data_IF_782958025843
#
_entry.id   IF_782958025843
#
_cell.length_a   1.000
_cell.length_b   1.000
_cell.length_c   1.000
_cell.angle_alpha   90.00
_cell.angle_beta   90.00
_cell.angle_gamma   90.00
#
_symmetry.space_group_name_H-M   'P 1'
#
loop_
_entity.id
_entity.type
_entity.pdbx_description
1 polymer ?
#
# COMPACT_ATOMS: atom_id res chain seq x y z
N UNK A 1 18.62 20.96 -15.22
CA UNK A 1 17.80 19.72 -15.87
C UNK A 1 17.74 18.86 -14.82
N UNK A 2 18.32 17.78 -14.03
CA UNK A 2 18.27 16.88 -13.02
C UNK A 2 17.33 17.35 -12.09
N UNK A 3 16.81 18.58 -11.50
CA UNK A 3 15.91 18.74 -10.64
C UNK A 3 13.78 18.16 -11.12
N UNK A 4 14.04 18.90 -12.53
CA UNK A 4 12.61 18.27 -12.97
C UNK A 4 12.47 16.78 -13.40
N UNK A 5 13.32 15.78 -13.18
CA UNK A 5 12.92 14.85 -13.35
C UNK A 5 12.83 13.63 -12.26
N UNK A 6 13.60 14.59 -11.46
CA UNK A 6 13.29 14.08 -9.52
C UNK A 6 11.88 14.17 -9.04
N UNK A 7 11.65 15.48 -9.13
CA UNK A 7 10.28 16.19 -9.13
C UNK A 7 8.96 15.55 -9.97
N UNK A 8 9.37 14.56 -11.31
CA UNK A 8 8.41 14.06 -11.78
C UNK A 8 7.78 12.72 -11.19
N UNK A 9 9.38 11.98 -11.05
CA UNK A 9 9.29 10.73 -10.27
C UNK A 9 9.02 10.73 -8.69
N UNK A 10 9.14 11.99 -8.39
CA UNK A 10 8.41 12.08 -6.93
C UNK A 10 6.90 12.74 -6.90
N UNK A 11 6.50 12.92 -7.92
CA UNK A 11 4.59 13.56 -7.91
C UNK A 11 4.32 11.97 -8.68
N UNK A 12 4.92 11.05 -9.81
CA UNK A 12 4.10 10.16 -10.29
C UNK A 12 4.16 8.55 -9.74
N UNK A 13 5.09 8.84 -8.94
CA UNK A 13 5.64 6.90 -7.94
C UNK A 13 5.67 7.19 -6.75
N UNK A 14 6.33 8.25 -5.89
CA UNK A 14 6.96 7.72 -4.83
C UNK A 14 5.74 8.57 -4.41
N UNK A 15 5.12 9.65 -4.26
CA UNK A 15 3.63 10.02 -3.31
C UNK A 15 3.06 9.02 -3.26
N UNK A 16 2.06 8.66 -4.29
CA UNK A 16 0.92 7.66 -4.64
C UNK A 16 1.20 6.46 -3.83
N UNK A 17 2.73 5.81 -4.04
CA UNK A 17 3.02 4.81 -3.20
C UNK A 17 2.89 5.09 -1.79
N UNK A 18 3.52 5.91 -1.25
CA UNK A 18 3.41 6.27 0.41
C UNK A 18 2.20 6.52 0.61
N UNK A 19 0.68 7.07 0.09
CA UNK A 19 -0.17 6.96 0.34
C UNK A 19 -0.41 5.86 0.85
N UNK A 20 -0.50 5.00 -0.51
CA UNK A 20 -1.10 3.34 0.04
C UNK A 20 0.02 2.74 0.78
N UNK A 21 1.08 2.75 1.03
CA UNK A 21 1.97 1.81 2.22
C UNK A 21 1.02 2.58 3.81
N UNK A 22 0.71 3.52 3.58
CA UNK A 22 0.35 4.20 5.01
C UNK A 22 -1.27 3.94 5.36
N UNK A 23 -2.01 4.11 4.16
CA UNK A 23 -3.29 3.69 4.08
C UNK A 23 -3.49 2.22 4.64
N UNK A 24 -2.74 1.25 4.01
CA UNK A 24 -3.01 -0.23 4.40
C UNK A 24 -2.47 -0.22 5.44
N UNK A 25 -1.23 0.58 5.79
CA UNK A 25 -0.95 0.47 7.54
C UNK A 25 -2.13 0.54 8.19
N UNK A 26 -2.60 1.82 7.96
CA UNK A 26 -3.98 2.44 8.57
C UNK A 26 -5.01 1.21 9.00
N UNK A 27 -4.95 0.73 7.96
CA UNK A 27 -6.44 -0.02 7.73
C UNK A 27 -6.29 -1.36 8.42
N UNK A 28 -5.08 -2.29 8.58
CA UNK A 28 -4.60 -3.12 9.03
C UNK A 28 -4.49 -3.10 10.85
N UNK A 29 -3.77 -1.68 10.82
CA UNK A 29 -4.06 -1.61 12.24
C UNK A 29 -5.66 -1.58 12.91
N UNK A 30 -6.39 -0.72 12.58
CA UNK A 30 -8.05 -0.71 12.79
C UNK A 30 -8.43 -2.26 12.60
N UNK A 31 -8.10 -2.88 12.06
CA UNK A 31 -8.63 -4.38 11.70
C UNK A 31 -8.33 -5.29 12.80
N UNK A 32 -7.08 -5.17 13.27
CA UNK A 32 -6.46 -6.20 14.39
C UNK A 32 -7.27 -5.91 15.36
N UNK A 33 -7.08 -4.34 15.76
CA UNK A 33 -8.16 -3.35 17.04
C UNK A 33 -9.43 -4.03 17.03
N UNK A 34 -9.99 -3.96 16.02
CA UNK A 34 -11.25 -4.49 15.45
C UNK A 34 -11.42 -5.97 16.18
N UNK A 35 -10.85 -6.70 15.65
CA UNK A 35 -10.36 -8.30 15.94
C UNK A 35 -10.57 -8.38 16.91
N UNK A 36 -9.33 -8.04 18.05
CA UNK A 36 -9.28 -7.93 19.32
C UNK A 36 -10.29 -7.64 20.24
N UNK A 37 -11.04 -6.47 20.06
CA UNK A 37 -12.17 -5.99 20.93
C UNK A 37 -13.78 -6.75 20.56
N UNK A 38 -13.70 -7.63 19.12
CA UNK A 38 -14.62 -8.53 18.91
C UNK A 38 -14.13 -10.15 19.62
N UNK A 39 -13.11 -10.30 20.05
CA UNK A 39 -12.63 -11.56 20.82
C UNK A 39 -12.96 -11.12 22.40
N UNK A 40 -12.71 -9.85 22.94
CA UNK A 40 -12.98 -9.90 24.02
C UNK A 40 -14.24 -9.73 24.31
N UNK A 41 -15.07 -8.90 23.31
CA UNK A 41 -16.81 -8.49 23.64
C UNK A 41 -17.44 -9.87 23.82
N UNK A 42 -17.14 -11.33 22.87
CA UNK A 42 -17.19 -12.53 22.96
C UNK A 42 -16.60 -13.32 24.22
N UNK A 43 -15.65 -12.40 24.42
CA UNK A 43 -15.52 -13.70 26.14
C UNK A 43 -16.44 -13.00 27.39
N UNK A 44 -16.62 -11.61 27.03
CA UNK A 44 -17.54 -11.34 28.06
C UNK A 44 -18.66 -11.76 28.23
N UNK A 45 -19.36 -12.17 27.05
CA UNK A 45 -20.47 -12.63 26.45
C UNK A 45 -20.78 -14.02 27.23
N UNK A 46 -19.62 -14.44 26.91
CA UNK A 46 -19.81 -16.41 27.68
C UNK A 46 -19.70 -16.13 28.62
N UNK A 47 -18.92 -15.29 29.56
CA UNK A 47 -18.54 -15.10 31.04
C UNK A 47 -19.59 -14.58 31.59
N UNK A 48 -20.45 -13.83 30.99
CA UNK A 48 -22.20 -13.40 31.60
C UNK A 48 -23.30 -14.29 31.61
N UNK A 49 -23.37 -15.53 30.56
CA UNK A 49 -24.27 -16.67 30.30
C UNK A 49 -24.54 -17.20 31.09
N UNK A 50 -25.44 -17.48 31.68
CA UNK A 50 -25.41 -18.89 33.08
C UNK A 50 -25.00 -19.72 32.52
N UNK A 51 -25.44 -20.58 31.35
CA UNK A 51 -24.82 -21.52 30.85
C UNK A 51 -23.85 -21.84 30.35
N UNK A 52 -23.07 -20.91 29.11
CA UNK A 52 -21.99 -20.96 29.09
C UNK A 52 -21.09 -20.96 29.76
N UNK A 53 -20.95 -20.10 30.54
CA UNK A 53 -20.15 -19.77 31.77
C UNK A 53 -19.57 -21.08 32.56
N UNK A 54 -20.62 -21.71 32.89
CA UNK A 54 -20.41 -23.60 33.10
C UNK A 54 -19.20 -23.85 32.56
N UNK A 55 -19.09 -23.76 31.39
CA UNK A 55 -18.75 -24.84 30.52
C UNK A 55 -16.96 -24.30 30.27
N UNK A 56 -15.75 -24.86 30.02
CA UNK A 56 -14.95 -24.26 29.69
C UNK A 56 -14.44 -23.90 28.44
N UNK A 57 -15.12 -22.78 27.51
CA UNK A 57 -14.92 -22.48 26.56
C UNK A 57 -14.83 -20.96 26.64
N UNK A 58 -13.99 -20.36 25.65
CA UNK A 58 -13.19 -19.44 25.49
C UNK A 58 -13.14 -18.88 23.74
N UNK A 59 -13.07 -17.61 24.29
CA UNK A 59 -13.54 -16.63 22.69
C UNK A 59 -11.92 -16.94 21.43
N UNK A 60 -12.76 -17.35 20.55
CA UNK A 60 -11.26 -17.58 19.57
C UNK A 60 -10.42 -15.95 19.38
N UNK A 61 -8.88 -16.01 19.94
CA UNK A 61 -8.79 -14.83 19.15
C UNK A 61 -7.68 -14.69 17.54
N UNK A 62 -8.25 -14.03 16.98
CA UNK A 62 -7.65 -14.24 15.72
C UNK A 62 -6.70 -12.82 15.46
N UNK A 63 -5.52 -13.20 14.28
CA UNK A 63 -4.05 -12.49 14.46
C UNK A 63 -3.98 -12.25 13.04
N UNK A 64 -3.47 -11.18 12.56
CA UNK A 64 -3.37 -11.15 11.22
C UNK A 64 -1.74 -10.67 11.45
N UNK A 65 -1.00 -11.88 11.42
CA UNK A 65 0.34 -12.09 11.32
C UNK A 65 1.41 -11.64 10.38
N UNK A 66 1.19 -11.15 9.47
CA UNK A 66 1.89 -10.85 8.30
C UNK A 66 0.38 -10.68 6.99
N UNK A 67 1.33 -9.61 6.06
CA UNK A 67 0.56 -8.73 5.32
C UNK A 67 1.33 -8.94 3.81
N UNK A 68 0.81 -9.41 2.80
CA UNK A 68 1.78 -9.17 1.90
C UNK A 68 1.04 -8.73 0.80
N UNK A 69 1.54 -7.58 0.14
CA UNK A 69 0.71 -6.80 -1.13
C UNK A 69 1.95 -6.67 -2.34
N UNK A 70 1.38 -6.57 -2.95
CA UNK A 70 1.67 -7.00 -4.72
C UNK A 70 1.48 -5.81 -5.07
N UNK A 71 1.68 -4.58 -6.07
CA UNK A 71 1.81 -3.72 -6.83
C UNK A 71 2.49 -3.80 -8.34
N UNK A 72 1.36 -3.99 -8.91
CA UNK A 72 1.89 -4.06 -10.77
C UNK A 72 1.17 -2.84 -11.67
N UNK A 73 2.59 -1.84 -11.96
CA UNK A 73 2.28 -1.02 -12.64
C UNK A 73 2.23 -0.84 -13.76
N UNK A 74 1.36 -0.28 -14.75
CA UNK A 74 2.18 0.50 -15.98
C UNK A 74 2.95 1.77 -16.09
N UNK A 75 4.51 1.49 -17.05
CA UNK A 75 4.78 2.75 -17.00
C UNK A 75 4.90 3.29 -18.64
N UNK A 76 4.58 4.62 -19.14
CA UNK A 76 4.45 5.54 -19.95
C UNK A 76 5.57 6.84 -20.16
N UNK A 77 6.07 6.60 -20.79
CA UNK A 77 6.99 7.72 -21.10
C UNK A 77 6.86 8.69 -22.67
N UNK A 78 6.28 10.06 -22.14
CA UNK A 78 6.19 11.00 -23.59
C UNK A 78 7.02 12.03 -23.57
N UNK A 79 7.83 11.74 -25.19
CA UNK A 79 9.08 12.72 -25.37
C UNK A 79 8.15 13.42 -25.99
N UNK A 80 8.07 14.72 -25.96
CA UNK A 80 7.96 16.12 -26.74
C UNK A 80 9.36 16.77 -26.92
N UNK A 81 9.57 17.27 -28.51
CA UNK A 81 10.20 17.62 -28.81
C UNK A 81 10.13 19.26 -28.73
N UNK A 82 10.90 20.05 -27.57
CA UNK A 82 11.02 21.82 -27.57
C UNK A 82 11.43 21.89 -29.02
N UNK A 83 11.00 23.04 -29.37
CA UNK A 83 10.94 23.54 -30.77
C UNK A 83 10.98 25.18 -30.26
N UNK A 84 12.55 25.73 -30.88
CA UNK A 84 12.74 27.21 -30.55
C UNK A 84 11.73 27.80 -32.01
N UNK A 85 11.29 29.42 -31.56
CA UNK A 85 10.48 29.67 -32.61
C UNK A 85 10.81 29.54 -34.05
N UNK A 86 11.83 29.08 -34.57
CA UNK A 86 12.23 28.71 -35.74
C UNK A 86 12.09 27.57 -36.17
N UNK A 87 11.32 26.52 -35.70
CA UNK A 87 11.42 25.38 -35.27
C UNK A 87 12.51 23.78 -35.19
N UNK A 88 13.60 24.78 -34.64
CA UNK A 88 14.92 23.64 -34.64
C UNK A 88 14.20 23.43 -33.11
N UNK A 89 14.64 21.86 -33.05
CA UNK A 89 15.08 21.11 -31.82
C UNK A 89 16.13 21.45 -30.85
N UNK A 90 15.29 22.14 -29.61
CA UNK A 90 16.61 22.76 -28.73
C UNK A 90 16.49 21.96 -27.41
N UNK A 91 15.72 20.85 -27.33
CA UNK A 91 15.35 19.88 -26.23
C UNK A 91 14.39 19.12 -26.16
N UNK A 92 14.32 18.11 -25.38
CA UNK A 92 13.34 16.98 -25.00
C UNK A 92 12.64 17.46 -23.94
N UNK A 93 10.90 17.45 -23.91
CA UNK A 93 10.76 17.55 -22.00
C UNK A 93 9.87 16.17 -22.34
N UNK A 94 10.59 15.20 -21.56
CA UNK A 94 9.77 13.85 -20.85
C UNK A 94 8.67 14.14 -20.27
N UNK A 95 7.61 13.06 -20.74
CA UNK A 95 6.55 13.06 -18.89
C UNK A 95 6.33 11.89 -19.20
N UNK A 96 6.53 11.58 -17.26
CA UNK A 96 6.28 10.02 -17.34
C UNK A 96 4.78 10.15 -16.95
N UNK A 97 3.70 8.90 -16.96
CA UNK A 97 2.60 8.56 -16.92
C UNK A 97 2.87 7.06 -16.44
N UNK A 98 1.97 6.81 -15.01
CA UNK A 98 2.23 5.81 -14.45
C UNK A 98 0.40 5.71 -14.30
N UNK A 99 0.15 4.20 -14.19
CA UNK A 99 -1.11 3.49 -13.53
C UNK A 99 -1.24 2.44 -12.80
N UNK A 100 -1.84 2.14 -11.93
CA UNK A 100 -2.03 0.50 -11.77
C UNK A 100 -2.61 -0.74 -12.44
N UNK A 101 -1.84 -1.90 -12.69
CA UNK A 101 -2.66 -2.75 -13.83
C UNK A 101 -3.98 -3.76 -13.57
N UNK A 102 -4.85 -2.48 -13.55
CA UNK A 102 -6.06 -3.37 -13.01
C UNK A 102 -6.98 -3.87 -14.80
N UNK A 103 -7.44 -4.71 -14.52
CA UNK A 103 -8.38 -5.70 -15.67
C UNK A 103 -9.56 -4.85 -16.84
N UNK A 104 -9.55 -3.33 -16.28
CA UNK A 104 -9.37 -2.16 -17.40
C UNK A 104 -9.04 -1.58 -18.06
N UNK A 105 -7.20 -2.17 -18.12
CA UNK A 105 -6.76 -0.96 -18.84
C UNK A 105 -6.56 -1.41 -20.07
N UNK A 106 -7.49 -0.62 -20.66
CA UNK A 106 -7.12 -0.70 -22.44
C UNK A 106 -6.56 0.13 -23.08
N UNK A 107 -5.35 -0.18 -23.05
CA UNK A 107 -4.20 0.78 -23.98
C UNK A 107 -4.61 1.03 -25.64
N UNK A 108 -5.04 2.16 -25.60
CA UNK A 108 -4.98 2.57 -26.67
C UNK A 108 -4.49 4.15 -27.63
N UNK A 109 -3.26 3.88 -27.57
CA UNK A 109 -2.18 5.04 -27.24
C UNK A 109 -0.77 4.41 -28.04
N UNK A 110 -0.69 4.93 -29.01
CA UNK A 110 1.13 4.85 -29.39
C UNK A 110 1.91 5.72 -28.16
N UNK A 111 2.79 4.86 -27.85
CA UNK A 111 3.83 5.15 -27.17
C UNK A 111 5.12 4.96 -27.35
N UNK A 112 6.21 5.72 -27.26
CA UNK A 112 7.81 5.39 -27.32
C UNK A 112 8.26 4.33 -26.62
N UNK A 113 7.72 4.36 -24.97
CA UNK A 113 8.44 3.53 -24.22
C UNK A 113 7.60 2.99 -23.69
N UNK A 114 7.41 1.88 -23.47
CA UNK A 114 5.95 1.06 -22.54
C UNK A 114 7.14 -0.05 -21.44
N UNK A 115 6.70 0.40 -19.91
CA UNK A 115 7.30 -0.84 -19.27
C UNK A 115 6.93 -1.17 -17.94
N UNK A 116 6.91 -2.00 -17.53
CA UNK A 116 6.29 -2.71 -16.14
C UNK A 116 6.93 -2.43 -14.85
N UNK A 117 6.53 -2.29 -13.51
CA UNK A 117 6.79 -2.34 -12.57
C UNK A 117 6.04 -3.03 -11.28
N UNK A 118 6.78 -3.58 -11.05
CA UNK A 118 6.25 -4.64 -9.80
C UNK A 118 6.78 -3.98 -7.93
N UNK A 119 6.15 -3.68 -7.59
CA UNK A 119 6.88 -3.46 -6.08
C UNK A 119 6.12 -4.26 -4.69
N UNK A 120 6.94 -4.73 -3.93
CA UNK A 120 6.35 -6.09 -3.26
C UNK A 120 6.89 -5.59 -1.60
N UNK A 121 5.82 -5.34 -0.87
CA UNK A 121 5.83 -5.04 0.58
C UNK A 121 5.40 -6.12 1.32
N UNK A 122 6.02 -6.34 2.71
CA UNK A 122 5.71 -7.53 3.93
C UNK A 122 5.39 -6.70 5.12
N UNK A 123 4.23 -6.89 5.70
CA UNK A 123 4.02 -6.16 7.40
C UNK A 123 3.75 -7.65 8.12
N UNK A 124 4.87 -7.26 8.99
CA UNK A 124 5.43 -8.45 10.01
C UNK A 124 4.89 -7.83 11.22
N UNK A 125 4.00 -8.15 12.15
CA UNK A 125 3.47 -8.19 13.47
C UNK A 125 4.49 -8.40 14.48
N UNK A 126 5.10 -7.33 15.28
CA UNK A 126 6.55 -7.89 16.37
C UNK A 126 5.76 -7.53 16.78
N UNK A 127 5.87 -8.65 18.48
CA UNK A 127 5.44 -8.17 19.65
C UNK A 127 6.23 -7.52 20.51
N UNK A 128 5.61 -6.80 21.43
CA UNK A 128 6.34 -5.82 22.23
C UNK A 128 7.78 -6.82 23.44
N UNK A 129 9.08 -6.00 23.38
CA UNK A 129 9.97 -6.70 23.96
C UNK A 129 9.57 -6.80 25.51
N UNK A 130 9.39 -7.78 26.00
CA UNK A 130 8.89 -8.46 27.43
C UNK A 130 10.18 -7.26 28.36
N UNK A 131 9.71 -6.14 28.78
CA UNK A 131 10.77 -5.91 30.05
C UNK A 131 10.11 -6.69 31.38
N UNK A 132 11.02 -7.61 31.59
CA UNK A 132 11.05 -8.11 32.66
C UNK A 132 11.01 -7.16 34.07
N UNK A 133 9.83 -6.87 35.06
CA UNK A 133 10.19 -6.20 35.74
C UNK A 133 10.69 -6.83 37.00
N UNK A 134 11.80 -6.56 37.09
CA UNK A 134 12.74 -7.43 38.02
C UNK A 134 11.93 -7.07 39.54
N UNK A 135 11.13 -7.90 40.29
CA UNK A 135 10.66 -7.83 41.86
C UNK A 135 11.77 -7.47 42.84
#
# INVERSE_FOLDING_TARGET
MANSNTKIISEVLVNPLSSIITEVGKSISETQQAMDRNSIDTQLAIDNDEILSQYDIQATWHHIPEVELELKMALTMKCKEEKDSKGVVRGYRSKLHAAPLNASYKSYHEYDVEGASTVKAKFVSIPPSSQIVNE
#
